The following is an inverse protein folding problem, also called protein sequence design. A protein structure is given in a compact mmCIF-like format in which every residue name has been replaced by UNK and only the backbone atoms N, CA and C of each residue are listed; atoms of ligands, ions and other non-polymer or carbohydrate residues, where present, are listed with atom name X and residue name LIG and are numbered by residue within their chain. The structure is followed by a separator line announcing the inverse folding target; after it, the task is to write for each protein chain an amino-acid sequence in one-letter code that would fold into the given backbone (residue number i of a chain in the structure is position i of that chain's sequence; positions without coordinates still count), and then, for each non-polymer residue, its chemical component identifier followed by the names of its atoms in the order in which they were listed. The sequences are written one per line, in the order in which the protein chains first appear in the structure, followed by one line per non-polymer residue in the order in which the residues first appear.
data_IF_182944721825
#
_entry.id   IF_182944721825
#
_cell.length_a   1.000
_cell.length_b   1.000
_cell.length_c   1.000
_cell.angle_alpha   90.00
_cell.angle_beta   90.00
_cell.angle_gamma   90.00
#
_symmetry.space_group_name_H-M   'P 1'
#
loop_
_entity.id
_entity.type
_entity.pdbx_description
1 polymer ?
#
# COMPACT_ATOMS: atom_id res chain seq x y z
N UNK A 1 6.74 32.24 32.74
CA UNK A 1 6.45 32.34 31.51
C UNK A 1 5.49 31.03 31.14
N UNK A 2 4.46 30.99 30.42
CA UNK A 2 3.46 30.29 30.34
C UNK A 2 4.00 29.30 28.81
N UNK A 3 4.12 28.16 29.01
CA UNK A 3 4.59 27.30 27.74
C UNK A 3 3.07 27.07 27.03
N UNK A 4 3.07 27.43 25.32
CA UNK A 4 1.86 27.29 24.83
C UNK A 4 1.37 26.05 24.78
N UNK A 5 0.29 25.73 24.66
CA UNK A 5 -0.47 24.29 24.70
C UNK A 5 -0.15 23.43 23.79
N UNK A 6 0.40 24.04 22.25
CA UNK A 6 1.06 23.74 21.14
C UNK A 6 2.43 22.62 21.72
N UNK A 7 3.34 23.36 22.18
CA UNK A 7 4.52 23.11 22.49
C UNK A 7 4.33 21.95 23.18
N UNK A 8 3.32 21.64 24.56
CA UNK A 8 3.37 20.67 25.18
C UNK A 8 2.66 19.67 24.05
N UNK A 9 2.33 19.28 22.93
CA UNK A 9 2.43 18.54 22.19
C UNK A 9 3.71 18.46 21.24
N UNK A 10 4.63 17.72 22.16
CA UNK A 10 5.90 17.15 21.37
C UNK A 10 6.60 18.18 20.65
N UNK A 11 6.63 19.50 21.56
CA UNK A 11 6.85 20.66 20.69
C UNK A 11 6.50 21.05 19.12
N UNK A 12 5.40 20.69 19.43
CA UNK A 12 4.80 21.29 18.08
C UNK A 12 4.39 22.72 17.73
N UNK A 13 4.30 23.01 16.62
CA UNK A 13 4.14 24.38 16.15
C UNK A 13 2.53 25.01 15.09
N UNK A 14 2.57 26.12 14.78
CA UNK A 14 1.02 25.88 14.42
C UNK A 14 1.31 26.26 12.63
N UNK A 15 2.56 26.15 12.26
CA UNK A 15 2.91 25.87 10.85
C UNK A 15 2.19 25.22 9.79
N UNK A 16 1.91 23.56 10.74
CA UNK A 16 0.90 22.54 9.66
C UNK A 16 0.80 21.51 10.29
N UNK A 17 1.24 21.11 11.69
CA UNK A 17 0.84 20.30 12.31
C UNK A 17 -0.64 19.70 12.58
N UNK A 18 -1.00 18.28 13.00
CA UNK A 18 -2.04 17.76 13.03
C UNK A 18 -2.45 17.15 14.25
N UNK A 19 -3.29 17.35 14.93
CA UNK A 19 -3.49 17.20 16.55
C UNK A 19 -4.60 16.37 16.36
N UNK A 20 -4.48 15.05 17.36
CA UNK A 20 -5.11 13.99 17.87
C UNK A 20 -5.93 14.60 18.49
N UNK A 21 -7.13 14.71 18.30
CA UNK A 21 -8.48 15.12 19.46
C UNK A 21 -9.76 13.65 19.58
N UNK A 22 -9.93 13.79 20.81
CA UNK A 22 -10.74 12.86 21.15
C UNK A 22 -11.72 12.86 22.03
N UNK A 23 -13.02 12.76 22.26
CA UNK A 23 -13.55 13.18 23.15
C UNK A 23 -14.70 11.88 24.07
N UNK A 24 -14.00 10.78 23.04
CA UNK A 24 -14.63 9.56 23.66
C UNK A 24 -14.13 9.47 25.27
N UNK A 25 -14.79 9.27 26.47
CA UNK A 25 -14.79 9.02 27.72
C UNK A 25 -13.71 7.79 28.23
N UNK A 26 -13.85 6.96 27.25
CA UNK A 26 -13.13 5.43 27.74
C UNK A 26 -11.97 5.26 27.14
N UNK A 27 -11.44 6.31 26.12
CA UNK A 27 -10.09 6.80 25.69
C UNK A 27 -9.39 7.70 26.60
N UNK A 28 -10.01 8.88 27.24
CA UNK A 28 -9.64 9.71 27.80
C UNK A 28 -8.58 9.57 29.04
N UNK A 29 -7.12 9.79 28.84
CA UNK A 29 -6.45 8.90 30.08
C UNK A 29 -6.70 9.35 31.11
N UNK A 30 -7.03 8.67 32.60
CA UNK A 30 -7.70 9.55 33.49
C UNK A 30 -6.67 10.69 34.24
N UNK A 31 -5.23 10.42 33.77
CA UNK A 31 -3.99 11.50 34.51
C UNK A 31 -3.40 11.89 33.59
N UNK A 32 -3.19 13.29 33.64
CA UNK A 32 -2.68 14.11 33.01
C UNK A 32 -0.95 13.99 33.24
N UNK A 33 -0.34 14.03 32.63
CA UNK A 33 1.06 13.51 32.91
C UNK A 33 1.67 15.38 32.09
N UNK A 34 2.89 15.91 33.10
CA UNK A 34 3.76 16.98 32.69
C UNK A 34 4.18 17.20 31.24
N UNK A 35 4.30 17.69 30.34
CA UNK A 35 4.96 17.94 29.48
C UNK A 35 6.55 17.64 29.54
N UNK A 36 7.27 17.47 28.98
CA UNK A 36 8.53 17.18 28.38
C UNK A 36 9.15 18.88 28.50
N UNK A 37 9.82 19.47 28.66
CA UNK A 37 11.23 20.20 28.39
C UNK A 37 11.53 20.11 26.73
N UNK A 38 11.12 21.12 25.69
CA UNK A 38 11.30 21.55 24.54
C UNK A 38 12.57 21.72 24.12
N UNK A 39 12.64 22.70 25.51
CA UNK A 39 13.81 23.70 24.94
C UNK A 39 14.97 23.81 23.41
N UNK A 40 14.85 23.89 22.61
CA UNK A 40 16.02 23.73 21.55
C UNK A 40 17.46 23.87 21.93
N UNK A 41 18.06 22.48 21.55
CA UNK A 41 19.69 22.64 21.61
C UNK A 41 20.00 23.96 20.95
N UNK A 42 21.07 24.48 21.23
CA UNK A 42 22.05 25.64 20.48
C UNK A 42 22.55 24.86 19.36
N UNK A 43 21.52 25.80 18.20
CA UNK A 43 22.09 25.85 16.87
C UNK A 43 23.71 25.82 16.98
N UNK A 44 24.55 25.33 15.86
CA UNK A 44 25.98 25.23 15.35
C UNK A 44 25.67 26.30 14.39
N UNK A 45 26.41 27.70 15.18
CA UNK A 45 26.74 29.38 13.72
C UNK A 45 28.19 29.11 13.55
N UNK A 46 27.64 29.71 12.28
CA UNK A 46 28.92 29.21 11.44
C UNK A 46 29.21 31.21 11.32
N UNK A 47 30.50 31.35 11.67
CA UNK A 47 31.16 32.92 11.57
C UNK A 47 31.71 33.21 10.22
N UNK A 48 31.01 32.30 9.12
CA UNK A 48 31.37 32.98 7.84
C UNK A 48 30.37 32.51 6.77
N UNK A 49 30.30 32.88 5.68
CA UNK A 49 29.31 32.54 4.27
C UNK A 49 29.29 30.62 3.86
N UNK A 50 28.51 30.09 4.02
CA UNK A 50 28.07 28.95 3.61
C UNK A 50 29.03 28.42 2.35
N UNK A 51 30.01 27.69 1.95
CA UNK A 51 30.70 26.98 0.67
C UNK A 51 29.57 26.05 0.96
N UNK A 52 30.14 25.84 -0.74
CA UNK A 52 29.33 24.58 -1.00
C UNK A 52 29.62 22.94 -0.60
N UNK A 53 31.45 23.30 -0.61
CA UNK A 53 31.85 21.81 0.59
C UNK A 53 31.17 21.81 1.24
N UNK A 54 30.85 22.40 2.51
CA UNK A 54 29.92 22.27 3.59
C UNK A 54 28.97 22.07 3.15
N UNK A 55 27.89 22.62 2.13
CA UNK A 55 27.08 21.81 2.09
C UNK A 55 26.94 20.13 1.86
N UNK A 56 28.00 19.80 0.67
CA UNK A 56 28.19 18.50 0.82
C UNK A 56 28.53 17.68 1.32
N UNK A 57 29.56 18.01 2.49
CA UNK A 57 29.91 17.33 3.96
C UNK A 57 28.44 17.30 4.47
N UNK A 58 27.55 18.26 4.90
CA UNK A 58 26.57 18.27 5.31
C UNK A 58 25.62 17.19 5.10
N UNK A 59 25.30 17.03 4.06
CA UNK A 59 24.64 16.22 3.40
C UNK A 59 24.97 14.85 3.72
N UNK A 60 26.24 14.21 3.81
CA UNK A 60 27.22 13.01 3.91
C UNK A 60 27.00 12.96 5.72
N UNK A 61 27.04 14.06 6.64
CA UNK A 61 27.14 14.00 7.92
C UNK A 61 25.51 13.23 7.80
N UNK A 62 24.32 14.12 7.44
CA UNK A 62 22.98 13.89 7.52
C UNK A 62 22.49 12.28 7.16
N UNK A 63 22.69 11.96 6.41
CA UNK A 63 22.36 10.26 5.88
C UNK A 63 23.67 9.46 6.99
N UNK A 64 24.91 9.48 7.69
CA UNK A 64 25.22 8.77 8.41
C UNK A 64 24.50 9.13 9.83
N UNK A 65 24.32 10.38 10.24
CA UNK A 65 23.61 10.35 11.15
C UNK A 65 22.27 10.42 11.70
N UNK A 66 21.56 9.96 10.53
CA UNK A 66 20.17 9.68 10.77
C UNK A 66 19.50 8.43 11.71
N UNK A 67 19.20 9.03 13.14
CA UNK A 67 19.36 7.86 14.05
C UNK A 67 17.53 7.97 14.65
N UNK A 68 16.91 8.47 14.02
CA UNK A 68 15.44 9.00 14.34
C UNK A 68 14.68 7.66 14.62
N UNK A 69 14.87 6.93 13.33
CA UNK A 69 14.32 5.60 13.34
C UNK A 69 14.70 4.17 14.52
N UNK A 70 16.16 4.28 14.45
CA UNK A 70 16.91 3.33 15.49
C UNK A 70 16.11 4.34 17.13
N UNK A 71 16.24 5.45 17.48
CA UNK A 71 16.12 5.91 19.05
C UNK A 71 14.28 5.75 19.22
N UNK A 72 13.37 5.63 17.63
CA UNK A 72 12.31 5.24 18.03
C UNK A 72 11.64 3.94 18.42
N UNK A 73 12.51 2.57 17.59
CA UNK A 73 12.58 1.33 17.04
C UNK A 73 12.80 1.23 19.26
N UNK A 74 14.17 1.53 19.52
CA UNK A 74 14.20 1.56 20.90
C UNK A 74 14.11 1.90 21.47
N UNK A 75 13.36 2.99 21.88
CA UNK A 75 12.31 3.30 22.78
C UNK A 75 10.42 2.73 22.93
N UNK A 76 10.31 1.75 21.95
CA UNK A 76 9.25 0.73 21.76
C UNK A 76 9.63 -0.18 22.36
N UNK A 77 11.03 -0.77 22.25
CA UNK A 77 11.88 -1.88 22.94
C UNK A 77 11.45 -1.85 24.34
N UNK A 78 12.38 -0.52 24.64
CA UNK A 78 12.45 -0.34 26.38
C UNK A 78 11.04 -0.06 26.66
N UNK A 79 10.16 0.35 26.35
CA UNK A 79 8.67 1.06 26.95
C UNK A 79 7.99 -0.57 27.24
N UNK A 80 8.06 -1.70 25.76
CA UNK A 80 7.59 -2.69 26.58
C UNK A 80 8.12 -3.50 27.94
N UNK A 81 9.49 -3.52 27.84
CA UNK A 81 10.16 -4.40 28.88
C UNK A 81 10.42 -3.98 30.20
N UNK A 82 10.33 -2.24 30.26
CA UNK A 82 10.18 -1.76 31.65
C UNK A 82 8.75 -1.67 32.27
N UNK A 83 8.55 -1.92 33.66
CA UNK A 83 7.47 -1.99 34.42
C UNK A 83 6.63 -0.69 34.76
N UNK A 84 7.66 0.21 34.54
CA UNK A 84 7.51 1.74 34.18
C UNK A 84 6.95 2.09 32.69
N UNK A 85 7.05 1.47 31.85
CA UNK A 85 7.10 1.51 30.47
C UNK A 85 7.39 2.84 29.44
N UNK A 86 6.66 3.99 29.35
CA UNK A 86 7.35 5.38 28.78
C UNK A 86 7.86 5.90 29.58
N UNK A 87 7.57 5.83 31.21
CA UNK A 87 7.99 6.84 32.24
C UNK A 87 9.36 6.57 32.51
N UNK A 88 9.79 5.08 31.99
CA UNK A 88 11.01 4.23 32.06
C UNK A 88 12.12 5.69 32.39
N UNK A 89 13.11 5.44 33.05
CA UNK A 89 14.01 6.29 33.33
C UNK A 89 14.95 6.11 31.23
N UNK A 90 15.45 5.14 30.70
CA UNK A 90 15.12 4.71 29.33
C UNK A 90 14.92 5.72 28.02
N UNK A 91 13.28 5.14 28.59
CA UNK A 91 12.21 6.21 27.68
C UNK A 91 12.54 7.84 27.66
N UNK A 92 12.09 7.98 28.85
CA UNK A 92 12.41 9.45 28.45
C UNK A 92 13.83 10.02 28.22
N UNK A 93 15.36 8.97 28.52
CA UNK A 93 16.35 10.30 27.97
C UNK A 93 16.23 9.57 26.26
N UNK A 94 15.33 8.52 25.75
CA UNK A 94 14.96 8.24 24.61
C UNK A 94 14.48 9.63 23.63
N UNK A 95 13.63 10.32 24.27
CA UNK A 95 12.79 10.86 23.94
C UNK A 95 13.32 12.07 23.79
N UNK A 96 14.32 12.66 25.12
CA UNK A 96 15.46 13.88 24.54
C UNK A 96 15.90 13.52 23.62
N UNK A 97 16.49 12.27 22.89
CA UNK A 97 17.48 12.13 21.89
C UNK A 97 16.67 12.11 20.82
N UNK A 98 15.35 11.58 20.27
CA UNK A 98 14.14 12.00 19.82
C UNK A 98 14.28 13.09 19.29
N UNK A 99 13.78 14.22 20.21
CA UNK A 99 13.70 15.50 20.04
C UNK A 99 14.84 16.33 19.23
N UNK A 100 16.38 15.83 19.63
CA UNK A 100 17.56 16.14 19.19
C UNK A 100 17.40 15.81 17.70
N UNK A 101 17.43 14.45 17.47
CA UNK A 101 17.44 13.83 16.16
C UNK A 101 16.33 14.45 14.76
N UNK A 102 15.17 14.99 15.55
CA UNK A 102 14.30 15.99 14.65
C UNK A 102 14.51 16.95 14.47
N UNK A 103 15.47 18.12 15.42
CA UNK A 103 16.14 18.65 14.87
C UNK A 103 17.36 19.03 14.49
N UNK A 104 18.11 17.48 14.44
CA UNK A 104 19.36 17.94 13.75
C UNK A 104 19.44 18.06 12.28
N UNK A 105 18.30 18.63 11.49
CA UNK A 105 18.45 19.11 10.21
C UNK A 105 18.22 20.33 10.38
N UNK A 106 17.88 21.12 11.42
CA UNK A 106 17.91 22.47 11.81
C UNK A 106 19.62 23.03 12.53
N UNK A 107 19.74 22.25 13.61
CA UNK A 107 20.83 22.42 14.48
C UNK A 107 22.19 22.15 13.98
N UNK A 108 22.24 20.97 13.05
CA UNK A 108 23.74 20.23 13.05
C UNK A 108 24.25 19.94 14.10
N UNK A 109 23.19 19.47 14.98
CA UNK A 109 24.02 18.28 16.53
C UNK A 109 23.27 17.49 16.14
N UNK A 110 24.03 15.98 15.96
CA UNK A 110 23.56 14.95 15.97
C UNK A 110 23.16 14.16 17.32
N UNK A 111 21.98 13.35 17.45
CA UNK A 111 21.82 12.40 18.34
C UNK A 111 22.41 10.84 18.78
N UNK A 112 23.46 11.02 19.42
CA UNK A 112 24.34 10.22 20.45
C UNK A 112 23.42 9.13 20.65
N UNK A 113 23.01 8.01 20.61
CA UNK A 113 22.42 6.71 21.46
C UNK A 113 23.48 6.23 22.33
N UNK A 114 23.39 6.40 23.61
CA UNK A 114 24.89 5.92 24.23
C UNK A 114 24.59 4.07 24.25
N UNK A 115 25.40 3.53 24.43
CA UNK A 115 25.62 1.88 24.33
C UNK A 115 24.10 1.13 24.97
N UNK A 116 24.33 1.69 26.55
CA UNK A 116 23.32 1.16 27.31
C UNK A 116 22.00 1.24 26.99
N UNK A 117 21.33 2.69 26.00
CA UNK A 117 20.18 2.88 25.36
C UNK A 117 20.13 1.71 24.53
N UNK A 118 20.96 0.81 24.15
CA UNK A 118 20.86 0.01 22.78
C UNK A 118 20.05 -1.00 22.93
N UNK A 119 18.76 -1.36 21.97
CA UNK A 119 17.79 -2.68 22.25
C UNK A 119 19.05 -3.87 22.18
N UNK A 120 18.73 -5.38 22.82
CA UNK A 120 19.63 -6.06 22.22
C UNK A 120 18.63 -6.91 22.08
N UNK A 121 17.47 -7.06 22.50
CA UNK A 121 16.34 -8.16 22.38
C UNK A 121 15.15 -7.55 22.36
N UNK A 122 14.29 -7.77 20.93
CA UNK A 122 12.88 -6.91 20.37
C UNK A 122 11.85 -7.81 20.86
N UNK A 123 11.21 -7.26 21.01
CA UNK A 123 9.65 -7.89 20.99
C UNK A 123 8.94 -8.63 19.98
N UNK A 124 8.27 -9.87 20.14
CA UNK A 124 7.84 -10.72 18.95
C UNK A 124 6.69 -9.83 17.94
N UNK A 125 6.12 -8.75 18.33
CA UNK A 125 5.66 -7.71 17.25
C UNK A 125 6.31 -7.00 16.51
N UNK A 126 7.77 -6.57 16.58
CA UNK A 126 8.48 -5.98 15.74
C UNK A 126 9.11 -6.86 14.45
N UNK A 127 8.61 -8.03 14.35
CA UNK A 127 9.16 -9.33 13.37
C UNK A 127 10.44 -9.03 12.54
N UNK A 128 11.49 -8.99 13.72
CA UNK A 128 12.88 -8.80 13.51
C UNK A 128 13.32 -10.34 13.79
N UNK A 129 13.50 -11.11 12.23
CA UNK A 129 14.27 -12.40 11.82
C UNK A 129 15.57 -12.92 12.41
N UNK A 130 15.90 -11.35 12.32
CA UNK A 130 17.66 -11.60 12.22
C UNK A 130 18.15 -11.11 13.69
N UNK A 131 17.15 -11.06 14.83
CA UNK A 131 17.57 -10.32 16.07
C UNK A 131 16.94 -10.98 17.19
N UNK A 132 17.13 -11.72 18.46
CA UNK A 132 16.97 -11.84 19.37
C UNK A 132 15.36 -11.41 19.85
N UNK A 133 14.50 -12.39 19.91
CA UNK A 133 13.03 -11.81 20.15
C UNK A 133 12.70 -12.67 21.07
N UNK A 134 11.63 -11.68 22.11
CA UNK A 134 10.64 -12.38 23.21
C UNK A 134 9.72 -11.94 23.04
N UNK A 135 8.42 -12.62 23.68
CA UNK A 135 7.24 -12.61 23.99
C UNK A 135 6.37 -11.40 24.20
N UNK A 136 6.00 -10.36 23.51
CA UNK A 136 5.46 -9.36 24.67
C UNK A 136 4.57 -9.60 25.37
N UNK A 137 4.50 -8.98 26.60
CA UNK A 137 3.26 -9.23 27.49
C UNK A 137 2.27 -8.24 27.52
N UNK A 138 2.57 -6.84 26.27
CA UNK A 138 1.88 -5.55 26.39
C UNK A 138 0.23 -5.81 25.76
N UNK A 139 -0.56 -4.70 25.40
CA UNK A 139 -1.23 -4.92 25.24
C UNK A 139 -1.05 -5.21 23.11
N UNK A 140 -0.07 -4.31 23.09
CA UNK A 140 0.64 -4.63 21.70
C UNK A 140 1.31 -5.50 21.37
N UNK A 141 1.59 -6.48 21.84
CA UNK A 141 1.80 -8.12 21.51
C UNK A 141 1.01 -8.98 21.94
N UNK A 142 -0.18 -9.22 22.66
CA UNK A 142 -1.11 -9.46 22.52
C UNK A 142 -2.35 -9.24 21.63
N UNK A 143 -2.17 -8.24 21.30
CA UNK A 143 -3.33 -7.89 19.95
C UNK A 143 -2.40 -8.24 18.53
N UNK A 144 -1.15 -8.34 18.49
CA UNK A 144 -0.17 -8.76 17.18
C UNK A 144 -0.58 -10.08 16.88
N UNK A 145 -0.44 -10.86 17.95
CA UNK A 145 -0.61 -12.59 17.91
C UNK A 145 -2.16 -12.65 18.21
N UNK A 146 -2.71 -12.62 18.42
CA UNK A 146 -4.38 -12.57 17.94
C UNK A 146 -4.48 -12.29 16.11
N UNK A 147 -4.46 -11.15 15.98
CA UNK A 147 -4.61 -10.45 14.57
C UNK A 147 -3.58 -11.58 13.39
N UNK A 148 -2.76 -12.01 14.42
CA UNK A 148 -1.30 -12.71 13.56
C UNK A 148 -1.94 -14.11 13.34
N UNK A 149 -2.67 -15.09 14.02
CA UNK A 149 -3.00 -16.31 13.60
C UNK A 149 -4.82 -15.80 13.22
N UNK A 150 -5.43 -14.90 13.07
CA UNK A 150 -6.71 -14.50 12.58
C UNK A 150 -5.93 -14.54 11.07
N UNK A 151 -4.80 -13.93 10.43
CA UNK A 151 -4.46 -13.18 9.24
C UNK A 151 -4.39 -14.47 8.31
N UNK A 152 -5.45 -15.15 7.23
CA UNK A 152 -4.51 -16.16 6.59
C UNK A 152 -3.16 -15.95 6.06
N UNK A 153 -2.45 -17.05 6.17
CA UNK A 153 -1.21 -16.64 5.19
C UNK A 153 -0.81 -16.99 3.89
N UNK A 154 -2.36 -16.81 3.02
CA UNK A 154 -2.46 -16.49 1.83
C UNK A 154 -3.73 -15.79 1.83
N UNK A 155 -3.82 -14.97 0.73
CA UNK A 155 -5.27 -14.41 1.19
C UNK A 155 -6.32 -15.90 0.42
N UNK A 156 -7.01 -16.26 1.32
CA UNK A 156 -8.27 -17.40 0.56
C UNK A 156 -9.09 -16.73 -0.36
N UNK A 157 -8.73 -16.11 -1.00
CA UNK A 157 -9.92 -15.13 -2.01
C UNK A 157 -9.97 -17.47 -2.92
N UNK A 158 -10.71 -17.48 -2.72
CA UNK A 158 -11.11 -19.24 -3.19
C UNK A 158 -10.82 -18.69 -4.66
N UNK A 159 -9.52 -19.54 -5.38
CA UNK A 159 -9.47 -19.89 -6.78
C UNK A 159 -10.13 -19.51 -7.30
N UNK A 160 -10.02 -18.81 -8.16
CA UNK A 160 -11.42 -18.40 -9.65
C UNK A 160 -11.20 -20.12 -10.46
N UNK A 161 -12.32 -20.79 -10.25
CA UNK A 161 -11.92 -22.01 -11.17
C UNK A 161 -13.41 -22.09 -11.78
N UNK A 162 -13.19 -23.03 -12.74
CA UNK A 162 -13.92 -23.33 -14.54
C UNK A 162 -15.56 -23.42 -13.87
N UNK A 163 -15.77 -23.70 -12.55
CA UNK A 163 -17.04 -23.56 -12.20
C UNK A 163 -17.67 -22.62 -11.43
N UNK A 164 -16.40 -21.64 -10.96
CA UNK A 164 -16.76 -20.34 -10.92
C UNK A 164 -16.29 -19.16 -11.73
N UNK A 165 -15.82 -19.93 -13.26
CA UNK A 165 -16.16 -18.89 -14.37
C UNK A 165 -17.53 -19.28 -15.04
N UNK A 166 -18.33 -20.74 -14.61
CA UNK A 166 -19.15 -21.00 -15.32
C UNK A 166 -20.55 -20.38 -14.70
N UNK A 167 -20.52 -20.13 -13.61
CA UNK A 167 -21.08 -19.11 -12.65
C UNK A 167 -21.30 -18.05 -12.35
N UNK A 168 -19.86 -17.37 -12.84
CA UNK A 168 -20.02 -15.71 -12.86
C UNK A 168 -19.62 -14.99 -14.30
N UNK A 169 -19.64 -16.12 -15.18
CA UNK A 169 -19.69 -15.06 -16.56
C UNK A 169 -21.28 -14.48 -16.56
N UNK A 170 -21.12 -13.76 -17.24
CA UNK A 170 -22.46 -12.59 -17.70
C UNK A 170 -22.74 -12.84 -19.15
N UNK A 171 -23.66 -12.67 -19.45
CA UNK A 171 -23.94 -12.96 -20.91
C UNK A 171 -24.52 -11.76 -21.73
N UNK A 172 -25.38 -11.16 -20.18
CA UNK A 172 -25.04 -9.15 -20.83
C UNK A 172 -23.99 -8.71 -21.31
N UNK A 173 -22.36 -9.21 -21.50
CA UNK A 173 -21.82 -8.21 -21.43
C UNK A 173 -21.13 -8.78 -23.32
N UNK A 174 -22.25 -9.15 -23.47
CA UNK A 174 -22.09 -9.94 -24.65
C UNK A 174 -22.66 -8.39 -25.75
N UNK A 175 -22.15 -8.17 -26.28
CA UNK A 175 -22.25 -7.08 -27.66
C UNK A 175 -21.98 -7.70 -29.20
N UNK A 176 -22.68 -7.40 -29.68
CA UNK A 176 -23.05 -7.90 -31.25
C UNK A 176 -21.94 -7.58 -31.93
N UNK A 177 -21.26 -8.59 -32.35
CA UNK A 177 -19.99 -8.75 -33.42
C UNK A 177 -18.13 -8.56 -32.46
N UNK A 178 -19.07 -9.04 -31.22
CA UNK A 178 -17.74 -9.23 -30.46
C UNK A 178 -16.84 -10.26 -31.03
N UNK A 179 -17.11 -11.62 -31.52
CA UNK A 179 -16.86 -12.38 -32.57
C UNK A 179 -15.37 -12.27 -33.07
N UNK A 180 -15.49 -11.26 -33.89
CA UNK A 180 -14.74 -10.51 -35.14
C UNK A 180 -13.52 -10.40 -34.19
N UNK A 181 -13.38 -9.88 -32.65
CA UNK A 181 -12.30 -9.50 -31.89
C UNK A 181 -11.72 -10.39 -30.86
N UNK A 182 -12.31 -11.65 -30.95
CA UNK A 182 -11.58 -12.46 -30.06
C UNK A 182 -10.68 -12.75 -30.25
N UNK A 183 -9.84 -12.82 -31.55
CA UNK A 183 -8.09 -13.49 -31.43
C UNK A 183 -7.21 -12.29 -31.36
N UNK A 184 -7.66 -11.28 -31.45
CA UNK A 184 -7.13 -10.16 -30.99
C UNK A 184 -6.94 -9.99 -29.45
N UNK A 185 -8.52 -10.12 -28.77
CA UNK A 185 -8.07 -9.90 -27.81
C UNK A 185 -7.93 -11.10 -26.66
N UNK A 186 -7.51 -12.28 -27.57
CA UNK A 186 -6.46 -13.43 -27.21
C UNK A 186 -5.23 -13.17 -26.97
N UNK A 187 -4.68 -12.66 -27.67
CA UNK A 187 -3.28 -12.14 -27.76
C UNK A 187 -2.84 -11.11 -26.82
N UNK A 188 -3.67 -10.25 -26.81
CA UNK A 188 -3.64 -9.24 -25.73
C UNK A 188 -3.80 -9.40 -24.11
N UNK A 189 -4.50 -10.66 -23.86
CA UNK A 189 -4.55 -11.33 -22.87
C UNK A 189 -3.52 -11.95 -22.36
N UNK A 190 -2.75 -12.66 -23.36
CA UNK A 190 -1.81 -13.63 -23.12
C UNK A 190 -0.42 -12.75 -23.02
N UNK A 191 -0.37 -11.17 -23.41
CA UNK A 191 0.78 -10.51 -23.65
C UNK A 191 0.38 -9.93 -21.72
N UNK A 192 -0.73 -9.24 -21.66
CA UNK A 192 -0.92 -9.30 -20.35
C UNK A 192 -0.85 -9.50 -19.30
N UNK A 193 -1.13 -10.64 -19.29
CA UNK A 193 -0.72 -12.11 -18.23
C UNK A 193 0.71 -12.46 -18.05
N UNK A 194 1.37 -12.47 -19.35
CA UNK A 194 2.61 -12.50 -19.07
C UNK A 194 3.26 -11.46 -18.53
N UNK A 195 3.25 -10.53 -18.67
CA UNK A 195 4.11 -9.14 -18.15
C UNK A 195 3.24 -8.95 -16.72
N UNK A 196 2.00 -9.33 -16.21
CA UNK A 196 1.42 -9.40 -14.69
C UNK A 196 2.10 -9.95 -14.08
N UNK A 197 2.06 -11.75 -14.90
CA UNK A 197 3.12 -12.69 -14.22
C UNK A 197 4.87 -12.34 -13.58
N UNK A 198 5.05 -12.02 -14.56
CA UNK A 198 6.32 -11.32 -14.61
C UNK A 198 6.86 -10.17 -13.79
N UNK A 199 5.74 -9.16 -13.28
CA UNK A 199 5.63 -8.31 -12.06
C UNK A 199 6.07 -8.47 -11.18
N UNK A 200 4.70 -9.80 -10.78
CA UNK A 200 4.44 -10.83 -9.63
C UNK A 200 5.66 -11.63 -9.25
N UNK A 201 6.74 -12.26 -10.04
CA UNK A 201 7.24 -13.12 -9.56
C UNK A 201 8.81 -12.30 -9.50
N UNK A 202 9.04 -10.74 -10.28
CA UNK A 202 10.04 -10.35 -9.56
C UNK A 202 9.98 -9.63 -8.44
N UNK A 203 8.93 -9.33 -7.92
CA UNK A 203 8.52 -8.84 -6.56
C UNK A 203 8.10 -9.92 -5.54
N UNK A 204 8.00 -11.42 -5.71
CA UNK A 204 7.82 -12.46 -5.01
C UNK A 204 6.27 -12.56 -4.37
N UNK A 205 5.24 -11.85 -5.20
CA UNK A 205 4.00 -11.80 -4.93
C UNK A 205 3.40 -12.82 -6.04
N UNK A 206 2.26 -13.53 -4.79
CA UNK A 206 1.96 -14.76 -5.32
C UNK A 206 0.55 -14.61 -5.96
N UNK A 207 -0.10 -14.15 -5.31
CA UNK A 207 -1.57 -13.81 -5.79
C UNK A 207 -2.09 -12.18 -6.72
N UNK A 208 -2.88 -12.00 -7.45
CA UNK A 208 -3.23 -11.38 -8.68
C UNK A 208 -4.18 -10.66 -7.40
N UNK A 209 -4.50 -10.23 -6.59
CA UNK A 209 -5.16 -9.43 -5.59
C UNK A 209 -3.94 -8.55 -5.25
N UNK A 210 -2.87 -8.92 -4.36
CA UNK A 210 -2.28 -8.45 -3.40
C UNK A 210 -1.37 -7.07 -4.13
N UNK A 211 -1.19 -7.56 -6.17
CA UNK A 211 -0.22 -7.07 -6.88
C UNK A 211 -1.34 -5.58 -7.48
N UNK A 212 -2.44 -6.02 -7.43
CA UNK A 212 -3.37 -4.85 -7.92
C UNK A 212 -3.44 -4.19 -6.40
N UNK A 213 -4.05 -4.77 -5.28
CA UNK A 213 -4.44 -3.84 -4.58
C UNK A 213 -3.58 -3.23 -3.61
N UNK A 214 -1.93 -3.59 -3.74
CA UNK A 214 -0.55 -2.74 -3.58
C UNK A 214 -0.73 -3.24 -1.82
N UNK A 215 -1.21 -4.52 -1.54
CA UNK A 215 -1.17 -4.73 -0.16
C UNK A 215 -0.74 -6.03 -0.21
N UNK A 216 0.63 -6.17 0.09
CA UNK A 216 1.13 -7.47 0.03
C UNK A 216 0.92 -7.92 1.28
N UNK A 217 0.53 -9.71 1.40
CA UNK A 217 0.80 -9.84 2.96
C UNK A 217 2.01 -10.73 3.23
N UNK A 218 2.77 -10.79 2.08
CA UNK A 218 4.24 -11.49 2.58
C UNK A 218 5.14 -10.72 1.66
N UNK A 219 6.19 -10.15 2.33
CA UNK A 219 7.50 -9.67 1.47
C UNK A 219 8.66 -10.86 1.66
N UNK A 220 9.00 -10.77 0.04
CA UNK A 220 9.97 -11.71 -0.11
C UNK A 220 11.60 -10.88 0.91
N UNK A 221 12.43 -11.86 1.32
CA UNK A 221 13.38 -11.43 2.12
C UNK A 221 14.29 -10.46 1.57
N UNK A 222 14.18 -9.99 0.56
CA UNK A 222 14.96 -8.83 -0.58
C UNK A 222 14.29 -7.26 -0.17
N UNK A 223 13.19 -7.03 0.45
CA UNK A 223 12.63 -5.52 0.45
C UNK A 223 13.38 -4.91 1.62
N UNK A 224 14.10 -3.71 0.75
CA UNK A 224 14.70 -3.05 1.78
C UNK A 224 13.63 -1.89 3.14
N UNK A 225 12.34 -1.49 2.19
CA UNK A 225 11.51 -0.54 2.42
C UNK A 225 10.10 -0.84 1.89
N UNK A 226 9.18 -1.09 2.77
CA UNK A 226 7.64 -1.80 2.52
C UNK A 226 6.57 -0.51 1.74
N UNK A 227 6.97 0.72 2.07
CA UNK A 227 6.70 1.42 1.71
C UNK A 227 7.17 1.93 0.17
N UNK A 228 8.49 1.90 0.27
CA UNK A 228 8.70 2.38 -1.38
C UNK A 228 8.69 1.43 -2.14
N UNK A 229 8.63 0.31 -1.75
CA UNK A 229 8.45 -1.11 -3.07
C UNK A 229 7.10 -1.06 -3.48
N UNK A 230 6.14 -0.76 -2.79
CA UNK A 230 4.54 -0.85 -2.71
C UNK A 230 4.46 0.49 -3.71
N UNK A 231 4.85 1.58 -3.69
CA UNK A 231 4.49 2.72 -4.77
C UNK A 231 5.14 2.24 -5.93
N UNK A 232 6.21 1.62 -5.84
CA UNK A 232 6.88 0.88 -7.56
C UNK A 232 5.89 0.16 -8.13
N UNK A 233 5.96 -0.69 -7.35
CA UNK A 233 4.68 -2.11 -7.83
C UNK A 233 3.34 -1.01 -8.69
N UNK A 234 3.23 -0.43 -7.66
CA UNK A 234 1.63 0.53 -7.76
C UNK A 234 1.95 1.28 -9.66
N UNK A 235 3.06 2.04 -9.51
CA UNK A 235 3.91 2.71 -10.72
C UNK A 235 4.21 1.62 -11.80
N UNK A 236 4.48 0.60 -11.39
CA UNK A 236 4.47 -0.71 -12.39
C UNK A 236 3.39 -1.30 -13.13
N UNK A 237 2.45 -1.29 -12.32
CA UNK A 237 1.31 -1.94 -12.84
C UNK A 237 0.06 -0.51 -13.34
N UNK A 238 0.40 0.48 -12.82
CA UNK A 238 -0.03 1.50 -13.45
C UNK A 238 0.33 1.70 -15.19
N UNK A 239 1.25 1.65 -15.40
CA UNK A 239 2.18 1.60 -16.60
C UNK A 239 1.58 0.48 -17.66
N UNK A 240 1.25 -1.08 -16.70
CA UNK A 240 0.79 -1.77 -17.61
C UNK A 240 -0.76 -1.80 -18.07
N UNK A 241 -1.08 -1.14 -17.21
CA UNK A 241 -2.78 -0.63 -17.56
C UNK A 241 -2.82 0.04 -18.45
N UNK A 242 -1.90 1.01 -18.43
CA UNK A 242 -2.13 2.37 -19.53
C UNK A 242 -1.37 1.65 -20.96
N UNK A 243 -0.85 0.79 -21.08
CA UNK A 243 0.24 0.03 -22.09
C UNK A 243 -1.45 -0.72 -22.42
N UNK A 244 -1.48 -1.92 -21.57
CA UNK A 244 -3.23 -2.31 -22.10
C UNK A 244 -3.90 -1.47 -23.06
N UNK A 245 -4.51 -0.15 -22.25
CA UNK A 245 -5.06 0.68 -22.86
C UNK A 245 -4.22 1.29 -23.73
N UNK A 246 -3.08 1.46 -24.55
CA UNK A 246 -3.16 1.65 -25.65
C UNK A 246 -3.03 0.60 -26.81
N UNK A 247 -3.44 -0.79 -26.66
CA UNK A 247 -3.39 -1.02 -27.63
C UNK A 247 -4.71 -1.91 -28.00
N UNK A 248 -5.71 -1.35 -26.89
CA UNK A 248 -7.15 -1.29 -27.71
C UNK A 248 -7.37 -0.16 -28.17
N UNK A 249 -6.40 1.12 -28.13
CA UNK A 249 -7.19 2.07 -28.95
C UNK A 249 -6.38 2.27 -30.14
N UNK A 250 -5.31 1.19 -30.70
CA UNK A 250 -5.20 0.95 -31.96
C UNK A 250 -5.93 0.58 -32.88
N UNK A 251 -6.35 1.37 -33.89
CA UNK A 251 -6.77 1.34 -35.06
C UNK A 251 -6.35 0.13 -35.66
N UNK A 252 -7.16 -0.97 -35.93
CA UNK A 252 -6.91 -1.55 -37.40
C UNK A 252 -7.17 -0.45 -38.41
N UNK A 253 -6.59 -0.29 -39.55
CA UNK A 253 -6.35 0.28 -40.76
C UNK A 253 -7.84 0.39 -41.70
N UNK A 254 -8.67 -0.22 -41.56
CA UNK A 254 -9.87 -0.52 -42.57
C UNK A 254 -11.03 -0.71 -42.37
N UNK A 255 -11.41 -0.14 -40.56
CA UNK A 255 -12.93 -0.34 -39.85
C UNK A 255 -13.27 1.19 -39.93
N UNK A 256 -14.52 1.55 -40.42
CA UNK A 256 -15.59 2.60 -40.56
C UNK A 256 -15.83 2.34 -39.06
N UNK A 257 -16.07 1.93 -38.47
CA UNK A 257 -16.52 2.10 -37.02
C UNK A 257 -16.28 0.63 -36.53
N UNK A 258 -14.61 1.21 -35.65
CA UNK A 258 -14.20 -0.39 -35.07
C UNK A 258 -15.32 0.08 -33.55
N UNK A 259 -16.45 -1.24 -33.07
CA UNK A 259 -16.97 -0.72 -32.34
C UNK A 259 -16.51 -1.26 -30.63
N UNK A 260 -15.94 -0.65 -30.02
CA UNK A 260 -15.36 -0.16 -29.39
C UNK A 260 -15.94 -1.03 -28.24
N UNK A 261 -17.09 -0.94 -28.09
CA UNK A 261 -18.15 -2.07 -26.97
C UNK A 261 -17.79 -3.44 -27.24
N UNK A 262 -17.89 -4.04 -28.64
CA UNK A 262 -17.66 -5.25 -28.98
C UNK A 262 -16.27 -5.48 -28.94
N UNK A 263 -15.47 -4.60 -28.99
CA UNK A 263 -14.25 -5.09 -28.62
C UNK A 263 -13.93 -5.09 -26.67
N UNK A 264 -14.69 -4.42 -26.01
CA UNK A 264 -14.34 -4.27 -24.56
C UNK A 264 -15.68 -5.78 -24.60
N UNK A 265 -16.28 -6.19 -25.17
CA UNK A 265 -16.66 -7.62 -25.06
C UNK A 265 -16.32 -8.68 -24.70
N UNK A 266 -15.56 -8.61 -26.31
CA UNK A 266 -14.26 -9.60 -26.96
C UNK A 266 -13.37 -9.75 -25.77
N UNK A 267 -12.76 -9.28 -25.04
CA UNK A 267 -11.84 -8.59 -23.65
C UNK A 267 -12.61 -9.47 -21.99
N UNK A 268 -13.60 -9.12 -22.00
CA UNK A 268 -14.69 -9.26 -21.12
C UNK A 268 -14.54 -11.29 -21.31
N UNK A 269 -15.18 -11.32 -22.62
CA UNK A 269 -15.04 -12.85 -23.36
C UNK A 269 -13.74 -14.08 -22.67
N UNK A 270 -12.83 -13.36 -23.43
CA UNK A 270 -11.97 -14.44 -23.26
C UNK A 270 -11.62 -14.26 -21.82
N UNK A 271 -11.63 -13.47 -21.03
CA UNK A 271 -11.16 -13.81 -19.37
C UNK A 271 -12.21 -14.76 -18.72
N UNK A 272 -13.01 -14.32 -18.68
CA UNK A 272 -14.32 -14.39 -17.91
C UNK A 272 -14.98 -15.98 -18.65
N UNK A 273 -15.37 -16.40 -19.59
CA UNK A 273 -15.77 -17.52 -20.58
C UNK A 273 -15.22 -18.58 -20.45
N UNK A 274 -15.61 -19.93 -19.80
CA UNK A 274 -15.21 -21.23 -19.63
C UNK A 274 -14.71 -21.68 -20.59
N UNK A 275 -14.66 -21.04 -21.71
CA UNK A 275 -14.24 -21.91 -22.27
C UNK A 275 -12.41 -21.52 -22.45
N UNK A 276 -12.27 -20.25 -21.83
CA UNK A 276 -10.80 -19.97 -22.34
C UNK A 276 -9.91 -20.07 -21.01
N UNK A 277 -10.64 -20.65 -19.78
CA UNK A 277 -10.06 -20.67 -19.00
C UNK A 277 -8.90 -22.08 -18.81
N UNK A 278 -7.97 -21.49 -18.25
CA UNK A 278 -6.92 -22.15 -18.40
C UNK A 278 -6.30 -22.16 -19.39
N UNK A 279 -6.26 -21.48 -20.55
CA UNK A 279 -5.39 -21.62 -21.59
C UNK A 279 -4.51 -20.35 -22.07
N UNK A 280 -4.15 -19.52 -20.74
CA UNK A 280 -3.27 -18.48 -20.63
C UNK A 280 -1.83 -19.02 -19.91
N UNK A 281 -0.74 -18.74 -20.01
CA UNK A 281 0.45 -18.82 -19.42
C UNK A 281 0.68 -20.55 -19.05
N UNK A 282 0.49 -21.23 -20.35
CA UNK A 282 0.95 -22.47 -20.22
C UNK A 282 2.10 -22.71 -20.12
N UNK A 283 2.59 -23.65 -19.36
CA UNK A 283 3.72 -23.97 -18.71
C UNK A 283 4.66 -23.11 -17.63
N UNK A 284 3.98 -22.10 -17.80
CA UNK A 284 4.56 -21.15 -16.67
C UNK A 284 3.67 -21.05 -14.76
N UNK A 285 2.60 -22.43 -14.86
CA UNK A 285 2.02 -22.82 -13.58
C UNK A 285 1.57 -21.61 -12.61
N UNK A 286 1.34 -20.65 -13.28
CA UNK A 286 0.51 -19.65 -13.07
C UNK A 286 -0.84 -19.65 -13.44
N UNK A 287 -1.46 -18.73 -12.23
CA UNK A 287 -3.14 -19.16 -12.01
C UNK A 287 -3.97 -18.21 -12.95
N UNK A 288 -5.13 -18.51 -13.28
CA UNK A 288 -6.07 -17.39 -14.26
C UNK A 288 -6.12 -16.48 -13.83
N UNK A 289 -5.50 -14.96 -14.70
CA UNK A 289 -5.79 -13.59 -14.21
C UNK A 289 -6.85 -12.59 -14.85
N UNK A 290 -7.50 -11.87 -13.76
CA UNK A 290 -8.98 -12.00 -14.02
C UNK A 290 -8.64 -9.82 -14.19
N UNK A 291 -8.05 -9.27 -13.82
CA UNK A 291 -8.15 -7.76 -14.04
C UNK A 291 -7.64 -7.40 -15.86
N UNK A 292 -7.03 -7.86 -16.26
CA UNK A 292 -7.03 -7.39 -17.59
C UNK A 292 -8.44 -6.52 -18.59
N UNK A 293 -9.40 -7.01 -18.45
CA UNK A 293 -10.41 -6.27 -19.53
C UNK A 293 -10.76 -5.23 -18.43
N UNK A 294 -10.63 -5.17 -17.23
CA UNK A 294 -10.63 -3.54 -15.82
C UNK A 294 -10.06 -3.34 -16.46
N UNK A 295 -9.03 -2.92 -17.41
CA UNK A 295 -7.94 -2.26 -17.99
C UNK A 295 -9.08 -0.74 -18.73
N UNK A 296 -10.26 -1.65 -19.10
CA UNK A 296 -11.15 -0.53 -20.04
C UNK A 296 -12.48 -0.29 -19.51
N UNK A 297 -12.30 -0.88 -18.21
CA UNK A 297 -13.43 -0.36 -16.81
C UNK A 297 -14.64 0.28 -17.69
N UNK A 298 -13.91 1.67 -18.30
CA UNK A 298 -14.90 2.37 -18.48
C UNK A 298 -15.91 2.25 -19.66
N UNK A 299 -15.76 1.19 -20.73
CA UNK A 299 -16.35 0.60 -21.67
C UNK A 299 -17.28 -0.30 -21.16
N UNK A 300 -17.01 -1.04 -20.10
CA UNK A 300 -17.61 -2.20 -20.05
C UNK A 300 -18.59 -1.83 -19.08
N UNK A 301 -18.57 -0.77 -18.25
CA UNK A 301 -19.12 0.24 -17.29
C UNK A 301 -20.52 0.21 -18.39
N UNK A 302 -20.34 1.07 -19.25
CA UNK A 302 -21.25 1.63 -20.55
C UNK A 302 -21.88 0.39 -20.77
N UNK A 303 -21.74 -0.56 -21.22
CA UNK A 303 -22.49 -1.97 -21.42
C UNK A 303 -23.28 -2.48 -20.71
N UNK A 304 -23.53 -2.45 -19.42
CA UNK A 304 -23.83 -2.41 -18.78
C UNK A 304 -24.97 -1.80 -18.55
N UNK A 305 -24.47 -0.13 -18.81
CA UNK A 305 -25.38 0.80 -18.28
C UNK A 305 -26.44 1.03 -19.53
N UNK A 306 -26.16 0.75 -20.72
CA UNK A 306 -26.94 0.85 -22.03
C UNK A 306 -28.62 -0.43 -21.62
N UNK A 307 -28.03 -1.83 -21.05
CA UNK A 307 -28.20 -2.77 -21.28
C UNK A 307 -30.00 -2.51 -20.03
N UNK A 308 -28.79 -1.53 -18.94
CA UNK A 308 -30.40 -0.57 -17.92
C UNK A 308 -31.15 -0.21 -18.12
N UNK A 309 -30.72 0.39 -19.21
CA UNK A 309 -32.08 1.65 -19.70
C UNK A 309 -32.57 1.36 -20.63
N UNK A 310 -32.46 0.21 -21.50
CA UNK A 310 -33.24 -0.81 -22.31
C UNK A 310 -34.16 -1.56 -22.01
N UNK A 311 -33.80 -1.87 -20.60
CA UNK A 311 -34.42 -3.00 -19.91
C UNK A 311 -35.71 -2.06 -19.18
N UNK A 312 -35.10 -1.07 -18.44
CA UNK A 312 -35.97 -0.04 -17.99
C UNK A 312 -37.09 0.75 -19.22
N UNK A 313 -36.61 0.30 -20.52
CA UNK A 313 -37.52 1.41 -21.84
C UNK A 313 -38.52 0.19 -22.07
N UNK A 314 -38.43 -1.34 -21.92
CA UNK A 314 -39.04 -1.97 -22.38
C UNK A 314 -40.21 -2.39 -21.49
N UNK A 315 -39.51 -2.20 -19.73
CA UNK A 315 -40.64 -2.25 -18.56
C UNK A 315 -41.64 -0.85 -19.19
N UNK A 316 -41.43 0.25 -19.45
CA UNK A 316 -42.40 1.30 -19.62
C UNK A 316 -43.33 0.84 -20.43
N UNK A 317 -43.11 0.53 -21.83
CA UNK A 317 -43.47 0.41 -23.35
C UNK A 317 -44.58 -0.79 -22.98
N UNK A 318 -44.08 -1.71 -21.77
CA UNK A 318 -44.94 -3.37 -21.34
C UNK A 318 -45.72 -2.42 -20.94
N UNK A 319 -45.70 -1.80 -20.66
CA UNK A 319 -47.13 -0.96 -19.30
C UNK A 319 -47.93 -0.29 -19.99
N UNK A 320 -47.12 0.67 -20.84
CA UNK A 320 -48.04 1.23 -21.73
C UNK A 320 -49.07 0.85 -22.98
N UNK A 321 -48.63 -0.61 -22.92
CA UNK A 321 -49.25 -0.90 -24.20
C UNK A 321 -50.73 -2.15 -23.17
N UNK A 322 -50.12 -2.04 -22.00
CA UNK A 322 -51.41 -2.90 -21.23
C UNK A 322 -52.24 -1.85 -20.54
N UNK A 323 -52.47 -0.32 -20.85
CA UNK A 323 -53.33 0.40 -20.44
C UNK A 323 -54.15 1.28 -21.71
#
# INVERSE_FOLDING_TARGET
MQIPHTDECSGSDLDGDDYFVCWDPDLIPPQQIQPMDYSPAPSIQLDHEVTIEEVEEYFTNHIVNDTLGIIDNTHLVFADKEPDKARSKPCIQLAKLHSVAVDFPKTGVPAEIPPKLRAKEYPDFMEKPDKTTYESQSVIGKLFREVKDMAPQTCSITLFTEEGARNSYDPDMEVDGFENYISDAFNYKTEYDYKLGNLMDDYGIKTEAEILSGRMMKLSKKSFDRRKDAEEIGLAVRSLRKEARTWFNKKQSNSRDDDIYAKASAWYHVTYHPNYWGRYNEGLNRDHFLSFPWCVYDKLLNIKRVLNLSSLEQQFNYKLSLS
#
